data_IF_963879432794
#
_entry.id   IF_963879432794
#
_cell.length_a   1.000
_cell.length_b   1.000
_cell.length_c   1.000
_cell.angle_alpha   90.00
_cell.angle_beta   90.00
_cell.angle_gamma   90.00
#
_symmetry.space_group_name_H-M   'P 1'
#
loop_
_entity.id
_entity.type
_entity.pdbx_description
1 polymer ?
#
# COMPACT_ATOMS: atom_id res chain seq x y z
N UNK A 1 -10.64 -18.58 31.45
CA UNK A 1 -9.97 -17.39 31.61
C UNK A 1 -11.21 -15.93 31.75
N UNK A 2 -10.94 -14.86 32.64
CA UNK A 2 -11.73 -13.78 33.37
C UNK A 2 -11.81 -13.40 31.92
N UNK A 3 -12.70 -12.92 31.37
CA UNK A 3 -12.65 -12.04 29.71
C UNK A 3 -11.72 -10.91 29.83
N UNK A 4 -11.35 -10.28 28.76
CA UNK A 4 -10.53 -8.68 28.40
C UNK A 4 -11.87 -7.91 28.81
N UNK A 5 -11.31 -7.12 29.70
CA UNK A 5 -11.97 -5.92 29.89
C UNK A 5 -11.87 -4.57 29.37
N UNK A 6 -12.91 -3.69 29.04
CA UNK A 6 -12.63 -2.31 28.49
C UNK A 6 -11.46 -1.83 29.41
N UNK A 7 -10.28 -0.96 28.91
CA UNK A 7 -9.92 0.06 29.55
C UNK A 7 -9.84 1.46 29.18
N UNK A 8 -9.95 2.43 29.45
CA UNK A 8 -9.71 3.93 28.79
C UNK A 8 -8.67 3.79 27.88
N UNK A 9 -8.93 4.23 26.40
CA UNK A 9 -7.80 3.89 25.86
C UNK A 9 -6.47 5.17 25.92
N UNK A 10 -4.99 5.56 25.94
CA UNK A 10 -4.13 6.23 26.11
C UNK A 10 -4.96 7.32 25.11
N UNK A 11 -4.19 8.58 25.44
CA UNK A 11 -3.88 9.91 24.03
C UNK A 11 -2.87 9.24 23.48
N UNK A 12 -2.73 9.31 22.04
CA UNK A 12 -1.50 9.57 21.37
C UNK A 12 -0.66 10.78 21.42
N UNK A 13 0.60 11.05 20.67
CA UNK A 13 1.14 12.35 20.36
C UNK A 13 0.88 12.71 18.90
N UNK A 14 -0.23 11.92 18.06
CA UNK A 14 -0.60 12.12 17.12
C UNK A 14 -2.26 11.99 16.87
N UNK A 15 -2.24 13.30 15.67
CA UNK A 15 -3.97 14.07 16.03
C UNK A 15 -4.69 12.91 15.27
N UNK A 16 -3.97 12.05 13.86
CA UNK A 16 -4.99 10.69 13.60
C UNK A 16 -4.79 9.71 14.27
N UNK A 17 -4.16 9.12 14.35
CA UNK A 17 -4.32 8.34 15.63
C UNK A 17 -5.46 8.69 16.77
N UNK A 18 -5.19 9.36 17.52
CA UNK A 18 -6.19 10.34 18.83
C UNK A 18 -7.67 10.07 17.54
N UNK A 19 -8.03 10.91 16.34
CA UNK A 19 -8.90 10.70 15.50
C UNK A 19 -9.56 9.37 15.31
N UNK A 20 -9.12 8.37 15.39
CA UNK A 20 -9.52 7.25 15.01
C UNK A 20 -10.01 6.05 16.19
N UNK A 21 -8.84 6.57 18.10
CA UNK A 21 -9.67 6.09 19.01
C UNK A 21 -10.92 6.23 19.61
N UNK A 22 -11.37 5.08 20.24
CA UNK A 22 -12.60 5.34 21.15
C UNK A 22 -12.42 5.15 22.29
N UNK A 23 -12.67 5.98 22.96
CA UNK A 23 -12.71 6.23 24.28
C UNK A 23 -11.91 4.96 25.06
N UNK A 24 -12.26 3.70 25.21
CA UNK A 24 -11.88 2.40 25.36
C UNK A 24 -11.38 1.63 24.26
N UNK A 25 -10.26 0.81 24.93
CA UNK A 25 -10.36 -0.62 24.01
C UNK A 25 -10.19 -2.15 25.18
N UNK A 26 -10.05 -3.05 24.64
CA UNK A 26 -9.76 -4.38 25.12
C UNK A 26 -8.75 -4.31 25.95
N UNK A 27 -7.96 -4.32 27.14
CA UNK A 27 -6.84 -5.01 27.67
C UNK A 27 -6.70 -6.29 28.24
N UNK A 28 -6.08 -6.78 28.20
CA UNK A 28 -5.73 -8.26 29.25
C UNK A 28 -4.55 -8.19 29.81
N UNK A 29 -4.26 -7.87 30.64
CA UNK A 29 -2.69 -7.56 30.99
C UNK A 29 -1.54 -8.81 31.27
N UNK A 30 -2.48 -10.17 31.12
CA UNK A 30 -1.70 -11.24 31.73
C UNK A 30 -1.26 -12.55 30.68
N UNK A 31 -2.63 -12.16 29.44
CA UNK A 31 -2.52 -12.76 28.18
C UNK A 31 -2.15 -12.46 27.11
N UNK A 32 -1.97 -11.44 26.74
CA UNK A 32 -1.97 -10.30 25.32
C UNK A 32 -3.74 -10.16 25.10
N UNK A 33 -4.26 -9.37 23.50
CA UNK A 33 -5.27 -9.34 24.07
C UNK A 33 -5.62 -10.52 23.13
N UNK A 34 -6.02 -11.32 23.51
CA UNK A 34 -7.10 -12.28 23.21
C UNK A 34 -8.74 -12.41 23.44
N UNK A 35 -9.31 -12.47 22.18
CA UNK A 35 -10.64 -11.79 21.93
C UNK A 35 -11.55 -13.17 21.33
N UNK A 36 -12.24 -13.47 22.47
CA UNK A 36 -13.27 -15.01 21.48
C UNK A 36 -14.00 -14.16 20.68
N UNK A 37 -14.71 -14.52 19.50
CA UNK A 37 -15.44 -14.58 18.61
C UNK A 37 -16.46 -15.17 18.26
N UNK A 38 -17.44 -14.49 18.44
CA UNK A 38 -19.19 -16.27 18.00
C UNK A 38 -19.77 -15.36 17.02
N UNK A 39 -20.00 -16.16 15.88
CA UNK A 39 -20.57 -15.82 14.85
C UNK A 39 -21.77 -16.39 14.38
N UNK A 40 -22.76 -15.86 15.54
CA UNK A 40 -23.63 -16.19 15.66
C UNK A 40 -25.21 -16.21 14.03
N UNK A 41 -26.05 -17.34 14.29
CA UNK A 41 -27.09 -17.20 13.70
C UNK A 41 -27.03 -17.93 12.28
N UNK A 42 -25.20 -18.98 12.29
CA UNK A 42 -25.07 -19.69 11.54
C UNK A 42 -26.05 -21.13 11.28
N UNK A 43 -26.12 -21.51 9.85
CA UNK A 43 -27.40 -22.32 9.66
C UNK A 43 -28.58 -22.46 10.21
N UNK A 44 -29.01 -21.32 10.95
CA UNK A 44 -30.58 -21.18 11.41
C UNK A 44 -30.52 -19.66 11.85
N UNK A 45 -31.52 -19.43 12.40
CA UNK A 45 -31.86 -18.11 13.29
C UNK A 45 -31.66 -18.45 14.22
N UNK A 46 -31.28 -17.07 14.98
CA UNK A 46 -30.33 -17.31 16.57
C UNK A 46 -30.63 -15.77 17.16
N UNK A 47 -31.04 -15.80 18.48
CA UNK A 47 -31.70 -14.70 18.77
C UNK A 47 -30.14 -14.38 19.99
N UNK A 48 -30.07 -13.07 20.36
CA UNK A 48 -29.30 -12.41 20.93
C UNK A 48 -29.12 -11.42 21.64
N UNK A 49 -28.69 -11.02 22.42
CA UNK A 49 -28.51 -9.45 22.97
C UNK A 49 -27.52 -8.56 22.94
N UNK A 50 -28.28 -7.49 21.77
CA UNK A 50 -27.64 -5.77 21.49
C UNK A 50 -28.08 -4.79 21.72
N UNK A 51 -27.09 -4.85 22.87
CA UNK A 51 -27.39 -3.44 24.07
C UNK A 51 -28.53 -3.62 24.82
N UNK A 52 -29.00 -4.58 25.65
CA UNK A 52 -30.20 -4.72 25.77
C UNK A 52 -31.55 -5.17 24.75
N UNK A 53 -31.28 -4.53 23.62
CA UNK A 53 -32.32 -5.36 22.66
C UNK A 53 -32.06 -6.97 22.00
N UNK A 54 -33.27 -7.60 22.07
CA UNK A 54 -33.12 -8.82 21.54
C UNK A 54 -33.30 -8.75 20.09
N UNK A 55 -31.83 -9.13 19.17
CA UNK A 55 -32.23 -9.27 17.83
C UNK A 55 -32.09 -10.66 17.59
N UNK A 56 -32.55 -11.01 16.11
CA UNK A 56 -32.66 -12.38 15.48
C UNK A 56 -31.56 -12.48 14.20
N UNK A 57 -30.31 -13.01 14.28
CA UNK A 57 -28.94 -13.23 13.53
C UNK A 57 -29.32 -14.35 12.74
N UNK A 58 -29.16 -14.48 11.12
CA UNK A 58 -29.31 -15.05 10.43
C UNK A 58 -28.24 -15.09 9.68
N UNK A 59 -27.13 -16.29 9.37
CA UNK A 59 -25.44 -15.39 9.38
C UNK A 59 -25.25 -16.56 8.06
N UNK A 60 -25.18 -16.50 6.70
CA UNK A 60 -24.97 -17.06 5.98
C UNK A 60 -23.05 -17.68 5.32
N UNK A 61 -23.02 -18.86 4.74
CA UNK A 61 -21.55 -18.72 4.64
C UNK A 61 -20.82 -17.46 3.61
N UNK A 62 -20.86 -16.99 2.94
CA UNK A 62 -20.11 -16.09 2.33
C UNK A 62 -19.89 -14.83 3.58
N UNK A 63 -20.99 -14.32 3.98
CA UNK A 63 -21.10 -13.51 5.32
C UNK A 63 -19.91 -13.84 6.46
N UNK A 64 -20.01 -15.64 6.83
CA UNK A 64 -19.20 -16.05 7.76
C UNK A 64 -17.80 -15.55 7.52
N UNK A 65 -17.33 -16.39 6.17
CA UNK A 65 -16.15 -15.65 5.01
C UNK A 65 -15.65 -13.96 5.43
N UNK A 66 -16.70 -13.02 4.81
CA UNK A 66 -16.48 -11.87 4.75
C UNK A 66 -15.91 -11.62 6.66
N UNK A 67 -16.94 -12.27 7.49
CA UNK A 67 -16.53 -11.73 9.56
C UNK A 67 -14.70 -12.24 9.36
N UNK A 68 -14.48 -13.74 8.73
CA UNK A 68 -13.50 -14.20 9.27
C UNK A 68 -12.33 -13.63 8.42
N UNK A 69 -12.18 -12.91 7.33
CA UNK A 69 -11.44 -12.28 6.26
C UNK A 69 -11.27 -11.01 7.37
N UNK A 70 -12.05 -10.14 7.73
CA UNK A 70 -11.76 -9.24 8.92
C UNK A 70 -11.06 -9.03 9.78
N UNK A 71 -11.86 -9.95 10.54
CA UNK A 71 -10.53 -11.05 11.84
C UNK A 71 -9.23 -11.40 11.58
N UNK A 72 -8.95 -11.71 10.23
CA UNK A 72 -7.20 -11.93 10.29
C UNK A 72 -6.83 -10.61 9.33
N UNK A 73 -7.46 -9.63 8.79
CA UNK A 73 -6.50 -8.75 8.52
C UNK A 73 -6.16 -8.17 9.50
N UNK A 74 -7.12 -7.75 10.62
CA UNK A 74 -6.67 -6.98 11.52
C UNK A 74 -5.49 -7.16 12.45
N UNK A 75 -5.41 -9.00 12.20
CA UNK A 75 -4.37 -10.09 13.13
C UNK A 75 -3.19 -9.81 12.44
N UNK A 76 -3.49 -9.59 11.31
CA UNK A 76 -2.28 -9.76 10.22
C UNK A 76 -1.35 -8.29 11.09
N UNK A 77 -1.32 -7.26 11.09
CA UNK A 77 -1.30 -6.19 11.28
C UNK A 77 -1.02 -5.39 12.99
N UNK A 78 -1.27 -6.16 13.85
CA UNK A 78 -1.65 -5.92 15.43
C UNK A 78 -1.66 -7.35 16.12
N UNK A 79 -1.44 -7.36 17.44
CA UNK A 79 -1.41 -8.43 18.55
C UNK A 79 -2.68 -8.68 18.97
N UNK A 80 -3.69 -8.90 18.20
CA UNK A 80 -4.83 -9.16 18.85
C UNK A 80 -4.86 -10.61 18.58
N UNK A 81 -5.23 -11.54 19.31
CA UNK A 81 -5.41 -12.96 18.70
C UNK A 81 -6.94 -13.05 18.88
N UNK A 82 -7.67 -13.67 18.04
CA UNK A 82 -8.87 -13.79 17.72
C UNK A 82 -9.38 -15.30 17.98
N UNK A 83 -9.92 -15.60 18.55
CA UNK A 83 -10.30 -16.97 18.52
C UNK A 83 -11.98 -17.42 18.01
N UNK A 84 -12.38 -18.38 17.75
CA UNK A 84 -13.51 -18.71 17.89
C UNK A 84 -14.72 -19.52 19.02
N UNK A 85 -15.31 -18.66 19.66
CA UNK A 85 -16.07 -19.12 21.29
C UNK A 85 -16.67 -20.19 20.26
N UNK A 86 -16.85 -21.07 21.66
CA UNK A 86 -17.80 -22.37 21.29
C UNK A 86 -19.24 -21.97 21.41
N UNK A 87 -20.12 -20.94 22.23
CA UNK A 87 -21.28 -20.46 22.40
C UNK A 87 -21.46 -19.02 22.48
N UNK A 88 -22.41 -18.47 22.83
CA UNK A 88 -22.35 -17.25 22.86
C UNK A 88 -21.79 -16.60 24.18
N UNK A 89 -22.30 -17.16 25.08
CA UNK A 89 -21.81 -17.07 26.72
C UNK A 89 -20.27 -16.86 27.13
N UNK A 90 -19.37 -17.68 25.80
CA UNK A 90 -17.68 -17.97 25.92
C UNK A 90 -17.35 -16.82 25.29
N UNK A 91 -18.30 -16.46 24.49
CA UNK A 91 -18.10 -14.53 23.30
C UNK A 91 -17.47 -13.28 24.20
N UNK A 92 -16.40 -12.99 23.97
CA UNK A 92 -15.92 -11.43 23.68
C UNK A 92 -16.77 -10.62 23.32
N UNK A 93 -17.13 -10.70 21.95
CA UNK A 93 -17.30 -10.23 20.68
C UNK A 93 -18.20 -10.97 20.06
N UNK A 94 -19.55 -10.41 19.69
CA UNK A 94 -20.24 -11.20 18.99
C UNK A 94 -21.08 -10.64 17.58
N UNK A 95 -20.95 -11.53 16.28
CA UNK A 95 -21.18 -10.94 15.38
C UNK A 95 -22.14 -11.60 14.56
N UNK A 96 -23.01 -10.28 13.58
CA UNK A 96 -24.12 -11.59 13.33
C UNK A 96 -25.02 -10.83 11.76
N UNK A 97 -25.35 -11.15 11.60
CA UNK A 97 -26.23 -10.62 10.48
C UNK A 97 -27.87 -10.67 10.62
N UNK A 98 -28.55 -9.39 10.49
CA UNK A 98 -29.73 -9.32 10.85
C UNK A 98 -30.48 -8.58 9.97
N UNK A 99 -31.96 -8.96 9.72
CA UNK A 99 -32.84 -7.72 8.88
C UNK A 99 -32.64 -6.36 9.34
N UNK A 100 -33.48 -5.12 8.86
CA UNK A 100 -33.48 -4.19 8.25
C UNK A 100 -34.25 -3.73 9.68
N UNK A 101 -35.18 -4.60 10.14
CA UNK A 101 -36.10 -3.76 11.91
C UNK A 101 -34.96 -4.06 12.55
N UNK A 102 -33.92 -4.98 13.12
CA UNK A 102 -33.33 -4.96 14.00
C UNK A 102 -31.92 -4.39 13.88
N UNK A 103 -31.21 -3.89 12.64
CA UNK A 103 -30.68 -2.73 12.28
C UNK A 103 -30.85 -1.41 12.43
N UNK A 104 -31.98 -1.27 13.02
CA UNK A 104 -33.16 0.22 12.56
C UNK A 104 -32.28 0.85 11.24
N UNK A 105 -32.29 -0.04 10.24
CA UNK A 105 -32.21 0.99 9.07
C UNK A 105 -30.64 1.28 8.74
N UNK A 106 -29.76 1.11 9.22
CA UNK A 106 -27.93 1.49 9.15
C UNK A 106 -27.75 0.07 8.43
N UNK A 107 -26.46 -0.02 7.89
CA UNK A 107 -25.78 -0.64 7.25
C UNK A 107 -25.38 -2.12 8.05
N UNK A 108 -24.56 -1.44 9.49
CA UNK A 108 -24.07 -1.98 10.19
C UNK A 108 -24.08 -1.01 11.66
N UNK A 109 -24.24 -2.15 12.60
CA UNK A 109 -23.96 -1.08 14.35
C UNK A 109 -22.99 -2.33 14.80
N UNK A 110 -22.03 -1.50 15.70
CA UNK A 110 -21.55 -1.63 16.50
C UNK A 110 -21.68 -1.31 17.56
N UNK A 111 -21.22 -1.99 19.14
CA UNK A 111 -21.18 -1.35 20.20
C UNK A 111 -19.64 -2.18 20.89
N UNK A 112 -19.25 -0.46 20.86
CA UNK A 112 -17.92 -0.60 21.12
C UNK A 112 -17.33 -0.78 22.51
N UNK A 113 -16.00 -1.39 22.68
CA UNK A 113 -15.40 -1.77 24.30
C UNK A 113 -16.07 -0.09 25.53
N UNK A 114 -16.63 -0.73 26.72
CA UNK A 114 -16.84 -0.30 27.75
C UNK A 114 -18.28 0.97 27.44
N UNK A 115 -18.85 1.03 26.42
CA UNK A 115 -19.84 1.83 26.19
C UNK A 115 -21.48 1.46 26.71
N UNK A 116 -21.40 0.17 27.07
CA UNK A 116 -22.23 -0.76 28.34
C UNK A 116 -22.77 -0.05 29.52
N UNK A 117 -23.66 0.97 29.89
CA UNK A 117 -24.29 1.33 30.72
C UNK A 117 -25.59 1.04 31.22
N UNK A 118 -25.70 -0.51 31.19
CA UNK A 118 -27.24 -0.96 31.45
C UNK A 118 -27.16 -2.02 32.88
N UNK A 119 -28.21 -1.99 33.42
CA UNK A 119 -27.94 -3.18 34.83
C UNK A 119 -28.23 -5.00 34.29
N UNK A 120 -27.93 -4.93 33.18
CA UNK A 120 -28.13 -6.70 32.82
C UNK A 120 -26.75 -6.66 32.12
N UNK A 121 -26.03 -8.14 32.25
CA UNK A 121 -24.95 -7.70 31.49
C UNK A 121 -24.93 -7.74 29.71
N UNK A 122 -25.05 -6.94 29.17
CA UNK A 122 -24.74 -6.80 27.92
C UNK A 122 -23.32 -6.90 26.85
N UNK A 123 -23.53 -6.76 25.64
CA UNK A 123 -22.17 -7.13 24.71
C UNK A 123 -21.64 -6.37 24.23
N UNK A 124 -21.11 -5.34 25.40
CA UNK A 124 -19.69 -4.54 24.79
C UNK A 124 -19.08 -5.64 23.60
N UNK A 125 -18.41 -5.09 22.28
CA UNK A 125 -17.87 -5.95 21.03
C UNK A 125 -18.99 -6.70 20.29
N UNK A 126 -20.54 -6.36 20.48
CA UNK A 126 -21.35 -6.70 19.65
C UNK A 126 -21.27 -5.87 18.54
N UNK A 127 -21.58 -6.78 17.14
CA UNK A 127 -21.63 -6.21 15.98
C UNK A 127 -23.04 -6.91 15.01
N UNK A 128 -23.47 -6.35 14.75
CA UNK A 128 -24.89 -6.55 13.96
C UNK A 128 -24.77 -6.14 12.42
N UNK A 129 -25.34 -6.31 11.30
CA UNK A 129 -24.97 -6.36 9.96
C UNK A 129 -26.15 -6.24 9.09
N UNK A 130 -26.48 -5.61 8.19
CA UNK A 130 -28.35 -5.27 7.40
C UNK A 130 -28.23 -6.36 6.24
N UNK A 131 -28.07 -7.37 6.37
CA UNK A 131 -28.76 -8.19 4.96
C UNK A 131 -29.46 -7.67 4.07
N UNK A 132 -31.05 -6.87 4.99
CA UNK A 132 -31.50 -5.71 3.55
C UNK A 132 -31.01 -4.75 2.69
N UNK A 133 -29.74 -4.38 3.57
CA UNK A 133 -29.06 -3.39 2.68
C UNK A 133 -27.95 -3.66 1.92
N UNK A 134 -27.80 -5.02 1.66
CA UNK A 134 -26.98 -4.92 0.62
C UNK A 134 -27.64 -6.17 -0.46
N UNK A 135 -26.75 -6.28 -1.78
CA UNK A 135 -27.64 -6.87 -2.68
C UNK A 135 -27.18 -8.60 -2.77
N UNK A 136 -28.41 -9.16 -2.03
CA UNK A 136 -28.40 -10.06 -1.36
C UNK A 136 -28.42 -11.28 -2.13
N UNK A 137 -28.91 -11.64 -3.39
CA UNK A 137 -28.17 -12.37 -4.57
C UNK A 137 -27.15 -12.35 -5.33
N UNK A 138 -26.13 -11.80 -5.24
CA UNK A 138 -24.65 -11.66 -5.52
C UNK A 138 -23.72 -11.46 -4.27
N UNK A 139 -22.68 -12.36 -3.95
CA UNK A 139 -21.99 -11.86 -2.70
C UNK A 139 -20.59 -11.61 -3.38
N UNK A 140 -20.64 -10.98 -4.53
CA UNK A 140 -19.39 -10.47 -4.77
C UNK A 140 -18.93 -8.95 -4.19
N UNK A 141 -19.72 -8.32 -3.73
CA UNK A 141 -19.60 -7.59 -2.77
C UNK A 141 -18.83 -7.88 -1.54
N UNK A 142 -19.17 -8.86 -1.51
CA UNK A 142 -18.86 -9.55 0.59
C UNK A 142 -17.04 -9.98 0.43
N UNK A 143 -16.78 -9.48 -0.97
CA UNK A 143 -15.15 -9.90 -1.02
C UNK A 143 -14.32 -8.53 -0.71
N UNK A 144 -13.18 -8.41 -0.30
CA UNK A 144 -12.34 -7.68 0.24
C UNK A 144 -12.04 -6.75 -1.45
N UNK A 145 -12.69 -5.28 -1.27
CA UNK A 145 -12.33 -4.32 -2.31
C UNK A 145 -14.13 -4.44 -2.54
N UNK A 146 -15.12 -5.35 -2.24
CA UNK A 146 -16.56 -4.95 -2.33
C UNK A 146 -17.19 -3.79 -1.48
N UNK A 147 -17.99 -2.76 -1.61
CA UNK A 147 -18.91 -2.29 -1.18
C UNK A 147 -19.13 -2.57 0.20
N UNK A 148 -19.81 -3.86 0.35
CA UNK A 148 -20.93 -4.50 1.39
C UNK A 148 -19.52 -5.01 2.60
N UNK A 149 -18.41 -5.33 2.01
CA UNK A 149 -17.39 -5.56 2.97
C UNK A 149 -16.98 -4.93 3.37
N UNK A 150 -16.62 -3.50 3.44
CA UNK A 150 -16.36 -2.26 3.73
C UNK A 150 -16.89 -2.47 5.61
N UNK A 151 -18.16 -2.59 5.08
CA UNK A 151 -19.09 -2.81 6.75
C UNK A 151 -18.91 -3.50 7.50
N UNK A 152 -18.53 -4.95 6.91
CA UNK A 152 -17.91 -5.86 7.98
C UNK A 152 -16.68 -5.55 8.69
N UNK A 153 -15.53 -5.22 8.27
CA UNK A 153 -14.63 -4.49 8.26
C UNK A 153 -14.41 -3.59 9.20
N UNK A 154 -15.33 -2.30 8.90
CA UNK A 154 -15.73 -1.32 9.67
C UNK A 154 -16.58 -1.65 11.07
N UNK A 155 -17.37 -2.07 11.44
CA UNK A 155 -17.77 -2.43 12.06
C UNK A 155 -17.24 -3.27 13.43
N UNK A 156 -16.57 -4.26 13.00
CA UNK A 156 -15.13 -4.71 13.78
C UNK A 156 -14.18 -4.06 14.05
N UNK A 157 -13.59 -2.32 13.56
CA UNK A 157 -13.07 -1.60 14.46
C UNK A 157 -13.65 -0.84 15.18
N UNK A 158 -14.70 -0.71 15.12
CA UNK A 158 -15.56 -0.18 16.20
C UNK A 158 -15.67 -1.48 17.44
N UNK A 159 -15.61 -2.62 17.08
CA UNK A 159 -15.91 -3.68 18.25
C UNK A 159 -14.57 -3.48 19.23
N UNK A 160 -13.37 -3.48 18.43
CA UNK A 160 -12.37 -3.27 19.06
C UNK A 160 -11.86 -1.93 19.42
N UNK A 161 -12.32 -0.76 19.55
CA UNK A 161 -12.34 0.36 20.04
C UNK A 161 -11.73 1.62 18.79
N UNK A 162 -11.78 1.22 17.64
CA UNK A 162 -12.00 2.07 16.56
C UNK A 162 -13.24 2.97 16.78
N UNK A 163 -12.94 4.55 16.10
CA UNK A 163 -13.60 5.42 16.17
C UNK A 163 -13.92 6.06 14.62
N UNK A 164 -15.14 6.64 14.03
CA UNK A 164 -14.91 7.20 12.73
C UNK A 164 -14.42 8.56 13.29
N UNK A 165 -13.41 9.09 11.97
CA UNK A 165 -13.09 10.37 12.18
C UNK A 165 -13.52 11.37 12.04
N UNK A 166 -14.71 11.64 11.80
CA UNK A 166 -15.45 12.72 11.99
C UNK A 166 -16.61 13.07 13.25
N UNK A 167 -16.65 11.80 14.03
CA UNK A 167 -17.26 12.06 15.35
C UNK A 167 -16.37 11.94 16.52
N UNK A 168 -17.12 12.66 17.77
CA UNK A 168 -16.74 12.30 18.85
C UNK A 168 -16.12 10.90 19.73
N UNK A 169 -16.71 9.96 18.97
CA UNK A 169 -16.96 8.40 19.29
C UNK A 169 -17.62 8.54 20.99
N UNK A 170 -16.63 8.07 21.80
CA UNK A 170 -17.04 7.69 22.93
C UNK A 170 -15.77 8.89 23.77
N UNK A 171 -15.79 9.58 25.02
CA UNK A 171 -14.81 10.09 25.63
C UNK A 171 -14.17 11.21 24.83
N UNK A 172 -15.09 11.98 23.96
CA UNK A 172 -14.91 13.59 23.40
C UNK A 172 -13.50 13.24 22.68
N UNK A 173 -13.12 12.64 21.86
CA UNK A 173 -11.91 12.26 21.30
C UNK A 173 -11.92 13.17 20.23
N UNK A 174 -11.05 13.81 19.17
CA UNK A 174 -10.66 14.49 18.56
C UNK A 174 -11.08 14.38 16.99
N UNK A 175 -11.78 14.55 16.55
CA UNK A 175 -11.65 14.30 14.57
C UNK A 175 -10.19 14.49 13.84
N UNK A 176 -10.23 13.72 13.07
CA UNK A 176 -9.34 14.09 12.10
C UNK A 176 -9.12 15.83 12.04
N UNK A 177 -7.98 16.09 11.59
CA UNK A 177 -7.55 17.16 11.13
C UNK A 177 -8.12 17.85 9.85
N UNK A 178 -8.89 18.83 10.08
CA UNK A 178 -9.72 19.35 8.79
C UNK A 178 -11.19 19.25 8.64
N UNK A 179 -11.41 17.77 9.75
CA UNK A 179 -13.12 16.71 9.46
C UNK A 179 -14.21 17.61 9.77
N UNK A 180 -14.78 18.12 9.73
CA UNK A 180 -16.02 18.44 10.27
C UNK A 180 -18.01 17.95 10.15
N UNK A 181 -17.68 17.11 8.57
CA UNK A 181 -18.98 16.13 8.24
C UNK A 181 -18.45 15.11 7.73
N UNK A 182 -19.44 14.37 7.58
CA UNK A 182 -19.29 12.51 7.48
C UNK A 182 -18.93 11.94 6.57
N UNK A 183 -19.60 12.61 5.57
CA UNK A 183 -19.82 12.73 3.97
C UNK A 183 -19.37 13.72 3.22
N UNK A 184 -18.11 13.28 2.18
CA UNK A 184 -17.90 14.31 1.11
C UNK A 184 -17.01 15.94 1.38
N UNK A 185 -16.26 14.89 2.84
CA UNK A 185 -15.47 15.63 3.36
C UNK A 185 -14.43 15.36 3.83
N UNK A 186 -12.81 15.66 3.21
CA UNK A 186 -11.71 14.45 2.95
C UNK A 186 -11.14 15.42 4.09
N UNK A 187 -11.06 16.03 4.74
CA UNK A 187 -10.07 16.88 5.86
C UNK A 187 -8.77 17.40 5.00
N UNK A 188 -7.97 18.00 6.04
CA UNK A 188 -6.56 18.45 5.44
C UNK A 188 -6.24 17.53 4.49
N UNK A 189 -5.67 17.78 3.22
CA UNK A 189 -4.57 16.80 2.65
C UNK A 189 -5.76 15.62 2.19
N UNK A 190 -6.92 15.65 1.82
CA UNK A 190 -7.60 14.26 2.02
C UNK A 190 -7.71 13.06 2.54
N UNK A 191 -6.99 13.31 3.57
CA UNK A 191 -6.60 11.82 4.24
C UNK A 191 -8.20 11.57 5.11
N UNK A 192 -9.09 11.76 4.89
CA UNK A 192 -10.28 11.44 5.54
C UNK A 192 -11.31 10.79 4.09
N UNK A 193 -10.71 9.58 4.27
CA UNK A 193 -11.32 8.53 3.09
C UNK A 193 -10.45 6.85 3.26
N UNK A 194 -11.60 6.54 2.61
CA UNK A 194 -11.34 4.54 2.53
C UNK A 194 -9.75 4.54 2.51
N UNK A 195 -9.35 5.03 1.49
CA UNK A 195 -7.96 5.01 0.90
C UNK A 195 -6.76 4.95 2.13
N UNK A 196 -6.92 5.87 3.27
CA UNK A 196 -6.10 5.88 4.43
C UNK A 196 -6.58 5.62 5.89
N UNK A 197 -8.36 4.71 6.02
CA UNK A 197 -8.83 4.54 7.03
C UNK A 197 -9.84 3.81 6.48
N UNK A 198 -10.31 2.41 7.19
CA UNK A 198 -11.09 1.70 6.97
C UNK A 198 -12.56 2.41 7.52
N UNK A 199 -12.56 3.54 8.55
CA UNK A 199 -13.29 4.02 9.73
C UNK A 199 -13.75 4.95 8.76
N UNK A 200 -13.81 5.82 7.39
CA UNK A 200 -14.20 6.87 7.23
C UNK A 200 -15.68 6.05 6.67
N UNK A 201 -16.34 7.48 6.10
CA UNK A 201 -17.33 7.06 5.20
C UNK A 201 -17.04 7.71 3.91
N UNK A 202 -16.34 7.84 3.24
CA UNK A 202 -15.93 8.33 2.12
C UNK A 202 -14.98 7.27 1.72
N UNK A 203 -15.34 6.13 1.46
CA UNK A 203 -15.29 4.78 1.01
C UNK A 203 -14.29 5.36 -0.26
N UNK A 204 -13.64 4.02 -0.86
CA UNK A 204 -12.55 3.78 -1.48
C UNK A 204 -11.43 5.15 -1.90
N UNK A 205 -11.54 5.58 -2.72
CA UNK A 205 -10.55 6.87 -3.18
C UNK A 205 -11.80 8.65 -4.08
N UNK A 206 -12.43 8.73 -3.33
CA UNK A 206 -13.43 9.80 -4.04
C UNK A 206 -12.49 10.83 -4.42
N UNK A 207 -11.64 11.36 -4.08
CA UNK A 207 -10.57 12.60 -4.31
C UNK A 207 -9.16 11.94 -5.45
N UNK A 208 -9.66 10.44 -5.48
CA UNK A 208 -8.37 10.09 -6.71
C UNK A 208 -8.71 10.75 -8.37
N UNK A 209 -7.91 10.04 -9.09
CA UNK A 209 -8.21 10.24 -10.72
C UNK A 209 -9.50 9.79 -11.19
N UNK A 210 -9.44 8.79 -10.56
CA UNK A 210 -10.90 8.10 -10.96
C UNK A 210 -12.50 8.14 -10.58
N UNK A 211 -11.91 9.45 -9.58
CA UNK A 211 -13.67 9.85 -8.89
C UNK A 211 -13.98 8.94 -7.55
N UNK A 212 -15.13 8.84 -7.34
CA UNK A 212 -15.55 8.16 -6.30
C UNK A 212 -16.66 6.91 -7.33
N UNK A 213 -16.56 6.32 -6.94
CA UNK A 213 -17.97 4.93 -7.19
C UNK A 213 -19.24 4.94 -7.43
N UNK A 214 -19.87 4.96 -7.44
CA UNK A 214 -21.45 4.27 -7.08
C UNK A 214 -21.69 2.90 -6.88
N UNK A 215 -22.02 3.06 -5.69
CA UNK A 215 -22.36 1.45 -5.24
C UNK A 215 -23.51 0.66 -5.89
N UNK A 216 -24.33 1.54 -6.16
CA UNK A 216 -25.43 0.96 -6.51
C UNK A 216 -24.83 0.26 -8.02
N UNK A 217 -24.04 0.91 -8.95
CA UNK A 217 -23.46 0.46 -9.99
C UNK A 217 -22.06 -0.57 -10.23
N UNK A 218 -21.08 -0.60 -9.08
CA UNK A 218 -20.00 -0.54 -8.72
C UNK A 218 -20.02 -1.13 -7.75
N UNK A 219 -20.08 -2.43 -7.05
CA UNK A 219 -20.20 -2.71 -5.79
C UNK A 219 -19.24 -3.70 -5.73
N UNK A 220 -18.83 -4.42 -6.31
CA UNK A 220 -17.92 -5.54 -6.64
C UNK A 220 -16.68 -5.58 -6.44
N UNK A 221 -16.04 -4.51 -6.83
CA UNK A 221 -14.88 -3.90 -6.28
C UNK A 221 -14.14 -2.17 -6.02
N UNK A 222 -12.96 -2.17 -6.17
CA UNK A 222 -12.82 -0.72 -5.95
C UNK A 222 -12.61 0.04 -4.48
N UNK A 223 -13.00 -0.04 -3.17
CA UNK A 223 -13.21 0.10 -2.18
C UNK A 223 -11.80 -0.50 -1.31
N UNK A 224 -11.77 0.20 -0.59
CA UNK A 224 -10.73 -0.49 0.82
C UNK A 224 -10.86 -2.15 0.93
N UNK A 225 -9.98 -2.94 1.21
CA UNK A 225 -10.24 -4.21 1.55
C UNK A 225 -9.66 -4.83 2.82
N UNK A 226 -8.10 -3.80 3.50
CA UNK A 226 -7.64 -3.88 4.44
C UNK A 226 -7.85 -3.06 5.88
N UNK A 227 -7.30 -3.12 7.17
CA UNK A 227 -7.02 -1.80 7.72
C UNK A 227 -5.91 -0.90 7.30
N UNK A 228 -5.96 0.18 6.97
CA UNK A 228 -4.94 0.80 6.06
C UNK A 228 -4.02 1.44 7.38
N UNK A 229 -3.55 2.70 6.79
CA UNK A 229 -1.94 3.09 6.87
C UNK A 229 -2.68 3.81 8.42
N UNK A 230 -3.67 4.71 8.87
CA UNK A 230 -3.93 4.99 10.58
C UNK A 230 -4.63 3.87 10.75
N UNK A 231 -5.71 3.08 10.50
CA UNK A 231 -5.70 1.87 11.53
C UNK A 231 -4.64 1.58 12.06
N UNK A 232 -4.12 0.62 11.13
CA UNK A 232 -2.69 -0.26 11.25
C UNK A 232 -1.76 0.55 12.36
N UNK A 233 -1.83 2.04 12.47
CA UNK A 233 -1.01 3.08 13.59
C UNK A 233 -1.79 2.77 14.81
N UNK A 234 -3.23 3.33 14.75
CA UNK A 234 -4.11 3.27 15.87
C UNK A 234 -4.22 1.89 16.34
N UNK A 235 -4.66 0.93 15.48
CA UNK A 235 -3.94 -0.81 16.31
C UNK A 235 -2.91 -1.06 16.50
N UNK A 236 -2.05 -0.54 16.44
CA UNK A 236 -0.69 -0.83 16.82
C UNK A 236 -0.48 -0.46 18.05
N UNK A 237 -1.05 1.07 18.11
CA UNK A 237 -0.80 2.21 19.40
C UNK A 237 -1.50 1.62 20.55
N UNK A 238 -2.82 0.84 20.23
CA UNK A 238 -3.29 0.20 21.37
C UNK A 238 -2.89 -1.36 21.90
N UNK A 239 -2.49 -2.16 20.75
CA UNK A 239 -2.44 -3.59 20.94
C UNK A 239 -1.04 -3.97 20.62
N UNK A 240 -0.17 -3.32 20.13
CA UNK A 240 1.24 -3.55 19.60
C UNK A 240 1.34 -4.13 18.06
N UNK A 241 2.37 -3.66 17.33
CA UNK A 241 2.31 -4.73 15.99
C UNK A 241 2.48 -5.82 16.11
N UNK A 242 2.14 -6.82 14.62
CA UNK A 242 2.34 -8.18 14.44
C UNK A 242 3.66 -7.82 14.05
N UNK A 243 4.49 -7.93 14.71
CA UNK A 243 6.39 -8.63 13.91
C UNK A 243 6.78 -9.75 13.75
N UNK A 244 5.41 -10.98 12.76
CA UNK A 244 5.80 -12.01 12.13
C UNK A 244 5.23 -12.40 11.29
N UNK A 245 4.11 -11.28 10.67
CA UNK A 245 3.24 -11.34 9.40
C UNK A 245 4.15 -10.48 8.64
N UNK A 246 4.37 -11.42 7.17
CA UNK A 246 5.24 -11.34 6.60
C UNK A 246 6.86 -11.04 6.80
N UNK A 247 7.77 -11.87 6.67
CA UNK A 247 8.82 -11.66 7.70
C UNK A 247 9.70 -12.35 6.28
N UNK A 248 9.43 -12.51 5.08
CA UNK A 248 10.28 -13.66 3.62
C UNK A 248 9.86 -12.21 2.66
N UNK A 249 10.60 -12.77 1.67
CA UNK A 249 10.91 -11.50 0.51
C UNK A 249 9.32 -12.18 -0.15
N UNK A 250 8.67 -10.76 -0.25
CA UNK A 250 7.67 -11.10 -0.81
C UNK A 250 7.01 -9.97 -1.72
N UNK A 251 6.12 -10.24 -2.77
CA UNK A 251 5.53 -10.04 -3.72
C UNK A 251 3.95 -9.42 -4.46
N UNK A 252 4.31 -8.07 -4.47
CA UNK A 252 2.78 -7.29 -4.55
C UNK A 252 2.55 -6.99 -5.36
N UNK A 253 1.89 -7.72 -6.21
CA UNK A 253 1.41 -7.47 -7.65
C UNK A 253 0.36 -6.38 -7.08
N UNK A 254 0.34 -5.05 -8.44
CA UNK A 254 -0.97 -4.68 -8.85
C UNK A 254 -1.93 -5.10 -9.50
N UNK A 255 -3.08 -5.05 -9.13
CA UNK A 255 -4.13 -5.15 -9.78
C UNK A 255 -4.03 -4.94 -11.61
N UNK A 256 -4.47 -5.05 -12.84
CA UNK A 256 -4.83 -4.29 -13.71
C UNK A 256 -6.28 -4.38 -14.21
N UNK A 257 -7.23 -4.63 -13.59
CA UNK A 257 -8.54 -4.99 -14.12
C UNK A 257 -9.62 -4.55 -13.05
N UNK A 258 -10.14 -3.91 -13.41
CA UNK A 258 -11.26 -3.42 -12.54
C UNK A 258 -12.43 -4.78 -12.30
N UNK A 259 -12.37 -5.81 -11.44
CA UNK A 259 -12.83 -6.68 -11.24
C UNK A 259 -12.87 -6.79 -9.71
N UNK A 260 -13.83 -7.86 -9.10
CA UNK A 260 -13.65 -9.11 -8.11
C UNK A 260 -12.30 -9.11 -7.24
N UNK A 261 -12.26 -8.65 -6.39
CA UNK A 261 -10.88 -9.02 -5.83
C UNK A 261 -9.71 -7.79 -5.87
N UNK A 262 -9.94 -6.62 -6.68
CA UNK A 262 -9.31 -5.38 -6.98
C UNK A 262 -9.65 -4.48 -5.54
N UNK A 263 -8.88 -4.06 -5.31
CA UNK A 263 -9.13 -3.26 -4.09
C UNK A 263 -7.82 -2.26 -3.45
N UNK A 264 -8.37 -1.50 -2.88
CA UNK A 264 -7.01 -0.28 -1.87
C UNK A 264 -6.62 -1.55 -0.63
N UNK A 265 -5.10 -1.54 -0.26
CA UNK A 265 -4.78 -2.15 0.69
C UNK A 265 -3.62 -1.24 1.07
N UNK A 266 -3.32 -1.53 2.55
CA UNK A 266 -2.02 -1.18 3.58
C UNK A 266 -1.02 -2.03 3.57
N UNK A 267 0.28 -1.89 3.35
CA UNK A 267 0.98 -3.32 3.49
C UNK A 267 1.63 -3.21 4.45
N UNK A 268 1.44 -3.81 5.66
CA UNK A 268 2.39 -4.73 6.58
C UNK A 268 2.96 -5.22 6.19
N UNK A 269 4.15 -5.22 6.18
CA UNK A 269 5.46 -6.27 5.77
C UNK A 269 6.67 -6.08 7.01
N UNK A 270 7.56 -7.10 7.67
CA UNK A 270 8.25 -6.67 8.73
C UNK A 270 9.94 -7.28 8.45
N UNK A 271 9.85 -7.84 7.22
CA UNK A 271 11.21 -8.39 7.40
C UNK A 271 11.17 -8.79 5.78
N UNK A 272 12.44 -8.92 5.01
CA UNK A 272 12.46 -9.38 4.01
C UNK A 272 13.00 -8.65 2.50
N UNK A 273 12.51 -8.88 1.89
CA UNK A 273 13.50 -7.98 0.43
C UNK A 273 11.92 -8.07 -0.31
N UNK A 274 11.42 -7.23 -0.45
CA UNK A 274 10.11 -7.07 -1.08
C UNK A 274 9.84 -6.49 -2.12
N UNK A 275 8.97 -6.59 -2.99
CA UNK A 275 9.20 -5.84 -3.91
C UNK A 275 6.88 -5.68 -4.62
N UNK A 276 7.27 -4.12 -4.99
CA UNK A 276 5.95 -4.08 -5.64
C UNK A 276 5.93 -4.09 -7.47
N UNK A 277 5.29 -4.48 -7.91
CA UNK A 277 5.16 -4.77 -9.35
C UNK A 277 4.00 -4.38 -9.93
N UNK A 278 4.10 -4.08 -11.15
CA UNK A 278 3.51 -3.98 -12.29
C UNK A 278 3.47 -5.39 -13.64
N UNK A 279 2.44 -6.06 -13.49
CA UNK A 279 2.70 -6.90 -14.67
C UNK A 279 2.17 -6.95 -16.03
N UNK A 280 1.63 -5.85 -16.31
CA UNK A 280 0.26 -5.30 -17.49
C UNK A 280 0.88 -4.24 -18.45
N UNK A 281 0.43 -4.03 -19.74
CA UNK A 281 1.34 -2.82 -20.23
C UNK A 281 0.64 -1.79 -20.28
N UNK A 282 -0.11 -1.39 -18.88
CA UNK A 282 -0.92 -0.23 -18.40
C UNK A 282 0.05 0.60 -17.97
N UNK A 283 0.01 2.07 -18.14
CA UNK A 283 0.91 2.76 -17.01
C UNK A 283 0.39 2.57 -15.64
N UNK A 284 0.99 2.95 -14.92
CA UNK A 284 1.63 2.76 -12.93
C UNK A 284 2.30 3.93 -12.50
N UNK A 285 2.10 4.24 -11.43
CA UNK A 285 3.16 4.82 -10.56
C UNK A 285 3.17 3.78 -9.92
N UNK A 286 4.56 3.37 -9.02
CA UNK A 286 4.69 2.59 -7.67
C UNK A 286 5.30 3.93 -7.10
N UNK A 287 5.19 3.65 -6.17
CA UNK A 287 5.79 4.77 -4.67
C UNK A 287 6.10 4.05 -3.49
N UNK A 288 7.35 3.79 -3.06
CA UNK A 288 8.05 3.07 -2.02
C UNK A 288 7.88 3.45 -0.66
N UNK A 289 7.53 5.03 -0.70
CA UNK A 289 7.99 5.63 0.53
C UNK A 289 6.54 5.15 1.37
N UNK A 290 6.50 4.50 2.55
CA UNK A 290 5.57 4.89 3.56
C UNK A 290 5.08 5.52 4.56
N UNK A 291 3.97 5.28 4.92
CA UNK A 291 3.11 6.60 5.29
C UNK A 291 3.91 7.43 6.57
N UNK A 292 3.50 8.54 6.74
CA UNK A 292 4.95 9.56 7.72
C UNK A 292 3.52 9.90 8.91
N UNK A 293 2.55 9.44 8.89
CA UNK A 293 1.13 9.60 9.70
C UNK A 293 1.91 11.06 10.01
N UNK A 294 2.14 11.70 9.29
CA UNK A 294 2.37 13.66 9.70
C UNK A 294 1.02 14.18 9.07
N UNK A 295 0.96 15.14 9.67
CA UNK A 295 -0.56 16.33 9.23
C UNK A 295 0.28 16.58 7.66
N UNK A 296 0.53 16.41 6.69
CA UNK A 296 0.94 16.67 5.40
C UNK A 296 0.31 15.36 4.28
N UNK A 297 0.92 15.46 3.13
CA UNK A 297 0.65 15.13 2.03
C UNK A 297 1.63 13.80 2.31
N UNK A 298 1.08 12.58 2.20
CA UNK A 298 1.85 11.45 3.02
C UNK A 298 1.42 11.22 3.94
N UNK A 299 0.74 11.75 4.79
CA UNK A 299 0.20 10.96 5.96
C UNK A 299 -0.29 9.57 6.16
N UNK A 300 -1.15 9.12 5.35
CA UNK A 300 -1.82 8.40 5.14
C UNK A 300 -0.95 7.29 3.94
N UNK A 301 0.64 7.45 3.52
CA UNK A 301 1.17 6.84 2.70
C UNK A 301 0.68 7.29 1.10
N UNK A 302 1.71 6.87 0.52
CA UNK A 302 1.44 7.24 -0.98
C UNK A 302 0.99 5.30 -1.81
N UNK A 303 0.33 6.07 -2.75
CA UNK A 303 -0.95 5.08 -3.28
C UNK A 303 0.69 4.83 -4.66
N UNK A 304 0.81 3.40 -4.75
CA UNK A 304 0.99 2.16 -6.15
C UNK A 304 0.06 1.45 -6.60
N UNK A 305 -0.16 2.31 -7.57
CA UNK A 305 -1.53 2.05 -8.69
C UNK A 305 -1.63 1.71 -10.16
N UNK A 306 -2.07 1.11 -10.93
CA UNK A 306 -2.10 1.24 -12.11
C UNK A 306 -3.18 1.56 -12.82
N UNK A 307 -3.02 2.86 -13.75
CA UNK A 307 -4.01 4.11 -14.18
C UNK A 307 -5.09 3.06 -14.84
N UNK A 308 -6.40 4.07 -14.61
CA UNK A 308 -8.03 3.71 -14.51
C UNK A 308 -8.08 2.30 -13.71
N UNK A 309 -7.13 1.62 -12.48
CA UNK A 309 -7.44 0.38 -11.95
C UNK A 309 -7.88 1.54 -10.36
N UNK A 310 -9.31 1.07 -10.07
CA UNK A 310 -9.64 1.59 -8.66
C UNK A 310 -8.71 0.40 -7.60
N UNK A 311 -7.41 0.35 -7.62
CA UNK A 311 -6.98 -0.82 -6.51
C UNK A 311 -5.49 -0.59 -6.43
N UNK A 312 -4.75 -0.86 -5.38
CA UNK A 312 -3.39 -0.40 -5.33
C UNK A 312 -2.42 -0.58 -3.79
N UNK A 313 -1.66 -0.45 -3.29
CA UNK A 313 -1.01 -0.36 -1.99
C UNK A 313 -0.90 1.15 -1.62
N UNK A 314 -0.80 1.57 -0.97
CA UNK A 314 -0.08 1.99 0.52
C UNK A 314 0.79 1.31 1.25
N UNK A 315 1.70 1.88 1.89
CA UNK A 315 2.57 1.10 2.39
C UNK A 315 2.45 2.01 4.30
N UNK A 316 2.03 0.91 5.19
CA UNK A 316 2.11 1.62 6.67
C UNK A 316 3.60 1.86 7.12
N UNK A 317 2.90 2.87 8.25
CA UNK A 317 4.64 3.38 9.08
C UNK A 317 5.14 2.27 9.58
N UNK A 318 6.72 2.36 8.82
CA UNK A 318 7.58 1.46 9.60
C UNK A 318 7.65 0.64 8.79
N UNK A 319 7.07 -0.17 7.69
CA UNK A 319 7.64 -0.80 6.57
C UNK A 319 8.27 -0.23 5.63
N UNK A 320 9.59 -1.15 5.35
CA UNK A 320 9.98 -0.40 3.89
C UNK A 320 10.56 -1.74 3.06
N UNK A 321 9.91 -1.21 1.78
CA UNK A 321 10.16 -2.08 0.71
C UNK A 321 11.20 -1.84 -0.51
N UNK A 322 11.48 -2.77 -0.83
CA UNK A 322 13.28 -2.25 -1.09
C UNK A 322 13.16 -2.22 -2.79
N UNK A 323 12.09 -3.40 -3.49
CA UNK A 323 12.08 -3.17 -5.11
C UNK A 323 11.15 -2.28 -5.63
N UNK A 324 10.98 -2.10 -6.89
CA UNK A 324 10.06 -2.58 -7.39
C UNK A 324 10.18 -2.17 -9.00
N UNK A 325 9.45 -3.06 -9.99
CA UNK A 325 9.35 -3.12 -11.20
C UNK A 325 8.03 -2.42 -11.84
N UNK A 326 8.17 -1.61 -12.61
CA UNK A 326 7.02 -1.20 -14.07
C UNK A 326 6.72 -2.67 -14.49
N UNK A 327 5.78 -1.97 -15.53
CA UNK A 327 4.99 -3.38 -16.30
C UNK A 327 5.53 -2.46 -18.03
N UNK A 328 4.56 -3.28 -19.14
CA UNK A 328 5.09 -2.52 -20.21
C UNK A 328 4.34 -1.29 -21.03
N UNK A 329 4.42 -0.39 -19.73
CA UNK A 329 3.63 0.82 -19.82
C UNK A 329 4.55 1.97 -19.66
N UNK A 330 4.58 3.60 -19.58
CA UNK A 330 5.11 4.05 -19.68
C UNK A 330 4.70 4.44 -17.75
N UNK A 331 6.21 4.19 -17.19
CA UNK A 331 5.90 3.45 -15.67
C UNK A 331 6.76 5.29 -15.06
N UNK A 332 5.92 5.39 -13.71
CA UNK A 332 6.69 5.96 -12.52
C UNK A 332 6.75 5.44 -11.36
N UNK A 333 8.03 5.18 -11.10
CA UNK A 333 8.81 4.37 -10.07
C UNK A 333 9.46 5.66 -9.45
N UNK A 334 9.29 5.80 -7.74
CA UNK A 334 9.64 6.56 -7.21
C UNK A 334 9.97 5.25 -5.86
N UNK A 335 11.29 5.39 -5.60
CA UNK A 335 12.09 5.02 -4.40
C UNK A 335 12.21 5.53 -2.98
N UNK A 336 12.61 5.02 -1.98
CA UNK A 336 12.46 5.38 -0.96
C UNK A 336 13.81 5.80 -0.19
N UNK A 337 14.32 6.02 1.20
CA UNK A 337 15.61 6.23 1.50
C UNK A 337 16.46 5.13 2.11
N UNK A 338 16.35 4.29 1.24
CA UNK A 338 16.94 3.02 1.42
C UNK A 338 17.75 2.27 0.08
N UNK A 339 18.68 1.14 -0.36
CA UNK A 339 19.23 1.13 -1.13
C UNK A 339 17.78 0.15 -1.64
N UNK A 340 17.37 0.54 -2.92
CA UNK A 340 16.58 -0.09 -3.91
C UNK A 340 16.85 -0.69 -4.91
N UNK A 341 16.36 -1.84 -5.67
CA UNK A 341 16.26 -1.88 -7.12
C UNK A 341 15.01 -1.92 -7.67
N UNK A 342 15.16 -0.62 -8.57
CA UNK A 342 14.32 -0.11 -9.63
C UNK A 342 14.23 -0.48 -10.65
N UNK A 343 13.12 -1.06 -11.70
CA UNK A 343 13.46 -1.58 -12.49
C UNK A 343 11.73 -0.91 -14.03
N UNK A 344 12.37 -0.34 -14.55
CA UNK A 344 10.91 0.56 -15.63
C UNK A 344 10.51 -0.69 -16.76
N UNK A 345 11.13 -1.27 -17.52
CA UNK A 345 11.37 -2.50 -18.00
C UNK A 345 10.60 -2.08 -19.62
N UNK A 346 9.63 -1.93 -20.00
CA UNK A 346 9.47 -1.54 -21.49
C UNK A 346 8.50 -0.10 -21.15
N UNK A 347 8.97 1.22 -21.73
CA UNK A 347 8.59 2.56 -21.84
C UNK A 347 9.19 3.25 -21.77
N UNK A 348 8.35 4.70 -21.73
CA UNK A 348 9.61 5.91 -21.32
C UNK A 348 9.15 6.16 -19.90
N UNK A 349 10.34 5.28 -19.33
CA UNK A 349 9.72 5.20 -17.35
C UNK A 349 10.46 6.44 -16.35
N UNK A 350 9.92 6.98 -15.97
CA UNK A 350 10.25 8.12 -15.22
C UNK A 350 10.76 7.48 -13.73
N UNK A 351 11.68 6.99 -13.36
CA UNK A 351 12.59 6.42 -12.23
C UNK A 351 13.18 7.43 -11.26
N UNK A 352 13.21 7.45 -9.68
CA UNK A 352 13.85 8.33 -9.08
C UNK A 352 14.12 7.85 -7.95
N UNK A 353 15.03 7.26 -7.64
CA UNK A 353 15.33 6.82 -6.03
C UNK A 353 15.50 7.96 -4.84
N UNK A 354 15.25 9.12 -5.01
CA UNK A 354 15.26 9.23 -3.68
C UNK A 354 16.26 9.46 -3.10
N UNK A 355 16.79 8.07 -2.32
CA UNK A 355 18.14 8.34 -1.75
C UNK A 355 18.37 6.87 -0.80
N UNK A 356 19.60 6.26 -0.56
CA UNK A 356 20.09 5.11 -0.62
C UNK A 356 21.05 4.74 -1.92
N UNK A 357 21.99 3.40 -1.75
CA UNK A 357 22.64 3.23 -2.99
C UNK A 357 21.83 2.36 -3.80
N UNK A 358 20.74 2.84 -4.76
CA UNK A 358 20.00 2.64 -5.63
C UNK A 358 20.49 1.91 -6.88
N UNK A 359 20.03 0.90 -7.35
CA UNK A 359 19.97 0.00 -8.39
C UNK A 359 19.09 0.35 -9.63
N UNK A 360 19.39 1.44 -10.59
CA UNK A 360 18.27 1.97 -11.21
C UNK A 360 18.37 1.07 -12.97
N UNK A 361 17.65 0.24 -13.41
CA UNK A 361 17.24 -0.24 -14.67
C UNK A 361 16.00 0.52 -15.44
N UNK A 362 16.70 1.33 -16.20
CA UNK A 362 15.63 1.84 -17.12
C UNK A 362 14.57 0.94 -17.59
N UNK A 363 15.61 0.19 -18.97
CA UNK A 363 15.09 -1.45 -19.49
C UNK A 363 14.59 -0.72 -20.81
N UNK A 364 13.81 -1.11 -22.17
CA UNK A 364 14.09 -0.54 -23.45
C UNK A 364 12.65 0.71 -23.47
N UNK A 365 13.34 1.79 -23.90
CA UNK A 365 12.32 2.72 -24.39
C UNK A 365 13.27 4.21 -24.39
N UNK A 366 12.85 5.35 -23.70
CA UNK A 366 13.84 6.62 -23.71
C UNK A 366 13.57 6.94 -22.33
N UNK A 367 14.07 6.73 -21.28
CA UNK A 367 13.89 6.75 -19.72
C UNK A 367 14.40 7.93 -19.19
N UNK A 368 13.56 8.30 -18.41
CA UNK A 368 14.24 9.35 -17.14
C UNK A 368 14.50 9.15 -15.70
N UNK A 369 15.89 9.05 -15.87
CA UNK A 369 16.38 8.30 -14.29
C UNK A 369 17.11 9.55 -13.34
N UNK A 370 16.94 9.04 -12.14
CA UNK A 370 17.63 9.63 -11.00
C UNK A 370 17.62 8.93 -9.82
N UNK A 371 19.13 8.90 -9.74
CA UNK A 371 19.47 8.44 -8.36
C UNK A 371 19.40 8.92 -7.31
N UNK A 372 19.10 10.21 -7.04
CA UNK A 372 19.38 10.91 -5.95
C UNK A 372 20.47 11.13 -5.10
N UNK A 373 20.13 10.46 -3.85
CA UNK A 373 21.28 10.44 -2.73
C UNK A 373 21.66 9.47 -1.85
N UNK A 374 23.27 9.22 -2.93
CA UNK A 374 23.55 7.69 -2.56
C UNK A 374 24.72 7.57 -3.69
N UNK A 375 24.84 6.37 -3.50
CA UNK A 375 26.28 6.25 -4.51
C UNK A 375 25.39 5.21 -5.33
N UNK A 376 24.74 5.56 -6.42
CA UNK A 376 23.94 4.78 -7.91
C UNK A 376 24.27 4.23 -8.85
N UNK A 377 23.83 2.92 -8.96
CA UNK A 377 24.62 2.14 -10.39
C UNK A 377 23.06 2.28 -11.54
N UNK A 378 23.31 3.66 -12.03
CA UNK A 378 22.69 2.58 -13.87
C UNK A 378 22.94 2.19 -14.51
N UNK A 379 21.81 0.53 -14.64
CA UNK A 379 22.36 -0.55 -15.27
C UNK A 379 21.90 -0.79 -16.50
N UNK A 380 22.88 -0.72 -17.32
CA UNK A 380 22.04 -1.18 -18.72
C UNK A 380 22.50 -2.62 -19.12
N UNK A 381 21.90 -3.41 -19.80
CA UNK A 381 22.00 -5.30 -19.97
C UNK A 381 21.37 -5.38 -21.06
N UNK A 382 21.45 -4.27 -21.98
CA UNK A 382 21.27 -4.80 -23.60
C UNK A 382 21.45 -3.40 -24.43
N UNK A 383 22.02 -3.21 -25.44
CA UNK A 383 22.27 -2.25 -26.13
C UNK A 383 20.97 -1.42 -26.78
N UNK A 384 19.56 -2.29 -26.82
CA UNK A 384 18.07 -2.00 -26.90
C UNK A 384 17.67 -1.22 -25.29
N UNK A 385 18.35 -0.76 -24.47
CA UNK A 385 17.94 -0.23 -23.12
C UNK A 385 18.07 1.47 -23.79
N UNK A 386 19.33 2.09 -24.70
CA UNK A 386 19.30 3.09 -24.82
C UNK A 386 20.01 3.09 -26.21
N UNK A 387 19.02 2.90 -27.57
CA UNK A 387 19.72 2.73 -28.38
C UNK A 387 18.36 3.79 -29.59
N UNK A 388 19.04 4.36 -30.05
CA UNK A 388 18.19 5.48 -30.48
C UNK A 388 17.58 6.51 -30.48
N UNK A 389 16.65 6.56 -29.22
CA UNK A 389 16.13 7.70 -28.08
C UNK A 389 17.44 6.92 -26.80
N UNK A 390 18.07 8.30 -26.51
CA UNK A 390 18.59 7.96 -25.36
C UNK A 390 17.98 8.03 -23.78
N UNK A 391 18.33 7.34 -23.05
CA UNK A 391 18.12 7.67 -21.58
C UNK A 391 19.05 8.94 -21.00
N UNK A 392 17.98 9.38 -20.20
CA UNK A 392 18.52 10.70 -19.45
C UNK A 392 18.48 10.52 -17.93
N UNK A 393 19.68 10.57 -17.67
CA UNK A 393 20.29 10.67 -16.49
C UNK A 393 20.17 11.85 -15.89
N UNK A 394 19.55 12.45 -15.01
CA UNK A 394 19.32 14.01 -14.42
C UNK A 394 19.82 14.32 -13.63
N UNK A 395 20.85 13.59 -12.73
CA UNK A 395 21.34 14.04 -11.33
C UNK A 395 22.95 13.44 -10.95
N UNK A 396 23.41 12.45 -12.20
CA UNK A 396 24.53 11.59 -12.20
C UNK A 396 25.83 12.78 -11.54
N UNK A 397 26.37 12.05 -10.75
CA UNK A 397 27.39 12.61 -9.69
C UNK A 397 28.46 12.08 -9.82
N UNK A 398 29.58 12.54 -10.47
CA UNK A 398 30.87 11.88 -10.85
C UNK A 398 31.55 11.57 -9.63
N UNK A 399 32.35 10.33 -9.50
CA UNK A 399 33.22 9.56 -8.26
C UNK A 399 32.70 9.38 -7.05
N UNK A 400 31.13 8.94 -7.46
CA UNK A 400 29.98 8.74 -6.87
C UNK A 400 29.14 7.50 -7.41
N UNK A 401 28.31 7.95 -8.23
CA UNK A 401 27.26 7.07 -9.09
C UNK A 401 28.42 6.31 -10.24
N UNK A 402 27.63 5.34 -10.23
CA UNK A 402 28.60 4.36 -11.66
C UNK A 402 27.07 4.20 -13.01
N UNK A 403 28.16 4.37 -14.24
CA UNK A 403 27.09 3.67 -15.21
C UNK A 403 27.68 2.73 -15.49
N UNK A 404 26.90 1.70 -15.47
CA UNK A 404 26.85 -0.05 -15.32
C UNK A 404 26.80 -0.81 -16.84
N UNK A 405 27.00 -0.93 -17.46
CA UNK A 405 26.96 -1.56 -18.80
C UNK A 405 27.93 -3.08 -18.96
N UNK A 406 28.70 -3.83 -17.75
CA UNK A 406 29.11 -4.74 -17.96
C UNK A 406 28.35 -5.94 -18.48
N UNK A 407 27.30 -5.86 -18.50
CA UNK A 407 26.20 -7.08 -18.91
C UNK A 407 25.79 -6.99 -20.21
N UNK A 408 26.30 -5.78 -21.24
CA UNK A 408 26.68 -5.88 -22.39
C UNK A 408 27.59 -6.30 -23.04
N UNK A 409 27.47 -7.75 -23.68
CA UNK A 409 28.29 -8.21 -24.78
C UNK A 409 29.19 -7.37 -25.61
N UNK A 410 30.61 -7.18 -25.30
CA UNK A 410 31.24 -5.57 -26.15
C UNK A 410 31.70 -6.58 -27.59
N UNK A 411 31.14 -7.38 -28.01
CA UNK A 411 31.64 -8.00 -29.45
C UNK A 411 30.78 -9.05 -30.17
N UNK A 412 30.29 -7.99 -31.29
CA UNK A 412 29.34 -9.15 -32.02
C UNK A 412 30.36 -9.73 -33.15
N UNK A 413 31.55 -10.35 -32.57
CA UNK A 413 32.25 -10.92 -33.79
C UNK A 413 33.43 -12.21 -33.41
N UNK A 414 34.28 -11.65 -31.48
CA UNK A 414 35.29 -12.45 -31.13
C UNK A 414 34.21 -13.53 -30.10
N UNK A 415 34.65 -14.68 -29.69
CA UNK A 415 34.49 -15.51 -28.35
C UNK A 415 34.66 -14.73 -27.22
N UNK A 416 34.12 -14.58 -26.14
CA UNK A 416 33.90 -14.02 -24.88
C UNK A 416 32.86 -12.76 -24.74
N UNK A 417 32.95 -12.02 -23.43
CA UNK A 417 32.47 -11.45 -23.78
C UNK A 417 33.74 -9.88 -22.87
N UNK A 418 34.51 -9.11 -24.43
CA UNK A 418 35.52 -8.10 -23.59
C UNK A 418 34.72 -7.36 -22.99
N UNK A 419 35.32 -6.18 -22.04
CA UNK A 419 34.89 -5.20 -21.59
C UNK A 419 35.18 -4.27 -22.12
N UNK A 420 34.12 -2.83 -22.02
CA UNK A 420 34.49 -1.71 -22.88
C UNK A 420 35.72 -1.22 -22.71
N UNK A 421 36.76 -0.73 -23.59
CA UNK A 421 37.82 0.43 -23.28
C UNK A 421 37.16 2.08 -23.49
N UNK A 422 37.54 2.37 -22.04
CA UNK A 422 37.20 3.80 -22.01
C UNK A 422 37.85 4.81 -22.60
N UNK A 423 37.97 5.63 -23.76
CA UNK A 423 38.68 6.43 -23.98
C UNK A 423 39.01 8.12 -23.45
N UNK A 424 38.16 7.98 -22.68
CA UNK A 424 37.46 9.85 -22.53
C UNK A 424 37.13 10.22 -23.65
N UNK A 425 37.16 11.42 -23.66
CA UNK A 425 36.97 12.37 -24.84
C UNK A 425 37.56 12.24 -26.23
N UNK A 426 38.22 11.34 -26.26
CA UNK A 426 39.20 10.68 -27.70
C UNK A 426 37.80 10.13 -28.53
N UNK A 427 38.69 10.33 -29.86
CA UNK A 427 37.69 9.38 -30.79
C UNK A 427 37.67 8.16 -30.69
N UNK A 428 36.47 7.27 -31.15
CA UNK A 428 36.61 5.66 -31.46
C UNK A 428 37.53 5.27 -32.17
N UNK A 429 38.38 4.46 -32.38
CA UNK A 429 39.92 3.93 -32.92
C UNK A 429 39.37 2.48 -33.76
N UNK A 430 37.88 2.10 -32.91
CA UNK A 430 37.51 0.81 -33.59
C UNK A 430 38.23 -0.43 -33.77
N UNK A 431 38.99 -0.49 -32.42
CA UNK A 431 40.03 -1.58 -32.07
C UNK A 431 39.09 -2.75 -31.15
N UNK A 432 37.59 -2.88 -31.45
CA UNK A 432 37.03 -3.20 -30.24
C UNK A 432 35.75 -2.48 -29.84
N UNK A 433 35.00 -2.86 -28.90
CA UNK A 433 34.49 -2.07 -28.36
C UNK A 433 34.83 -0.58 -27.31
N UNK A 434 34.14 0.23 -27.72
CA UNK A 434 35.13 1.47 -27.04
C UNK A 434 33.71 2.37 -26.09
N UNK A 435 34.18 2.93 -25.24
CA UNK A 435 33.20 4.14 -24.24
C UNK A 435 33.57 5.54 -24.39
N UNK A 436 33.17 6.07 -24.78
CA UNK A 436 33.50 7.68 -24.92
C UNK A 436 32.38 8.99 -24.09
N UNK A 437 32.83 9.94 -24.27
CA UNK A 437 32.02 11.17 -23.39
C UNK A 437 32.45 12.16 -24.43
N UNK A 438 30.98 12.91 -24.91
CA UNK A 438 31.30 14.51 -25.01
C UNK A 438 30.39 15.42 -24.83
N UNK A 439 31.05 16.41 -24.48
CA UNK A 439 30.24 17.94 -23.65
C UNK A 439 29.44 18.30 -24.84
N UNK A 440 28.25 18.82 -24.42
CA UNK A 440 27.37 19.98 -25.37
C UNK A 440 27.60 20.89 -24.40
N UNK A 441 27.95 21.81 -24.47
CA UNK A 441 27.34 23.30 -23.95
C UNK A 441 26.68 23.68 -24.26
N UNK A 442 26.08 23.85 -25.42
CA UNK A 442 24.46 24.34 -25.98
C UNK A 442 23.24 24.08 -24.92
N UNK A 443 22.96 22.67 -24.88
CA UNK A 443 22.10 22.09 -24.15
C UNK A 443 22.76 21.32 -22.97
N UNK A 444 23.50 22.05 -22.35
CA UNK A 444 24.11 21.64 -20.75
C UNK A 444 24.03 20.03 -20.37
N UNK A 445 24.29 19.03 -21.31
CA UNK A 445 24.62 18.08 -20.96
C UNK A 445 25.72 17.11 -21.65
N UNK A 446 25.94 15.70 -20.90
CA UNK A 446 27.44 15.37 -21.36
C UNK A 446 26.99 13.93 -22.24
N UNK A 447 26.87 13.42 -23.12
CA UNK A 447 26.37 12.07 -23.99
C UNK A 447 27.78 11.14 -23.83
N UNK A 448 27.43 10.23 -23.36
CA UNK A 448 28.25 8.67 -22.69
C UNK A 448 27.62 7.84 -24.59
N UNK A 449 28.60 7.67 -25.31
CA UNK A 449 28.89 7.10 -26.75
C UNK A 449 29.47 5.95 -26.41
N UNK A 450 28.72 4.59 -26.73
CA UNK A 450 29.38 3.24 -26.76
C UNK A 450 29.01 2.39 -28.11
N UNK A 451 30.02 2.48 -29.00
CA UNK A 451 30.72 1.60 -29.85
C UNK A 451 30.81 0.03 -29.73
N UNK A 452 29.71 -0.84 -29.98
CA UNK A 452 29.93 -2.09 -29.66
C UNK A 452 30.32 -3.07 -30.48
N UNK A 453 30.19 -2.50 -32.07
CA UNK A 453 30.84 -3.45 -33.19
C UNK A 453 31.71 -2.94 -33.32
N UNK A 454 32.87 -1.86 -32.93
CA UNK A 454 33.82 -1.47 -33.41
C UNK A 454 34.12 -0.67 -34.74
N UNK A 455 32.87 -0.16 -35.07
CA UNK A 455 32.96 0.44 -36.52
C UNK A 455 32.69 2.24 -36.06
N UNK A 456 33.34 2.33 -35.51
CA UNK A 456 33.68 3.96 -35.25
C UNK A 456 31.77 4.92 -35.27
N UNK A 457 31.39 4.38 -35.08
CA UNK A 457 29.86 4.58 -34.67
C UNK A 457 29.39 4.56 -33.21
N UNK A 458 28.45 5.29 -32.82
CA UNK A 458 27.76 4.33 -31.81
C UNK A 458 26.67 4.12 -31.70
N UNK A 459 26.79 2.59 -31.14
CA UNK A 459 25.39 2.20 -31.10
C UNK A 459 24.47 2.39 -30.12
N UNK A 460 25.06 2.94 -29.31
CA UNK A 460 24.31 3.02 -27.97
C UNK A 460 24.32 4.55 -27.12
N UNK A 461 23.37 5.38 -26.84
CA UNK A 461 23.90 6.82 -26.15
C UNK A 461 23.05 6.85 -24.87
N UNK A 462 24.28 7.80 -24.24
CA UNK A 462 23.81 7.60 -22.37
C UNK A 462 23.59 8.88 -22.48
N UNK A 463 22.64 9.70 -22.64
CA UNK A 463 22.58 11.37 -21.68
C UNK A 463 22.34 11.54 -20.54
N UNK A 464 23.67 12.51 -19.65
CA UNK A 464 23.74 13.19 -18.73
C UNK A 464 23.24 14.80 -18.35
N UNK A 465 22.50 14.68 -17.72
CA UNK A 465 22.15 16.25 -17.36
C UNK A 465 23.58 16.83 -16.74
N UNK A 466 23.80 18.04 -17.21
CA UNK A 466 25.43 19.00 -17.01
C UNK A 466 26.27 18.38 -17.62
N UNK A 467 27.67 19.66 -17.45
CA UNK A 467 28.91 19.66 -18.48
C UNK A 467 29.77 18.91 -17.74
N UNK A 468 29.31 17.52 -17.16
CA UNK A 468 30.10 16.35 -16.60
C UNK A 468 31.53 16.08 -16.87
N UNK A 469 32.68 15.97 -16.22
CA UNK A 469 33.89 15.33 -16.53
C UNK A 469 33.63 14.14 -15.87
N UNK A 470 33.80 13.23 -16.74
CA UNK A 470 33.98 11.46 -16.40
C UNK A 470 35.80 11.29 -16.27
N UNK A 471 36.08 10.04 -15.83
CA UNK A 471 36.70 8.98 -16.04
C UNK A 471 36.50 7.67 -15.94
N UNK A 472 37.30 6.68 -15.86
CA UNK A 472 37.39 5.51 -15.70
C UNK A 472 36.49 4.38 -14.91
N UNK A 473 36.25 5.50 -13.46
CA UNK A 473 36.24 5.16 -12.50
C UNK A 473 34.30 5.19 -11.63
N UNK A 474 34.17 6.16 -12.89
CA UNK A 474 32.08 6.25 -13.10
C UNK A 474 31.85 5.36 -14.08
N UNK A 475 32.05 4.48 -14.22
CA UNK A 475 32.08 3.07 -14.87
C UNK A 475 32.13 1.69 -14.36
N UNK A 476 30.66 0.47 -14.81
CA UNK A 476 31.12 -0.93 -14.36
C UNK A 476 31.32 -1.37 -15.97
N UNK A 477 32.48 -1.76 -16.18
CA UNK A 477 32.26 -1.95 -18.22
C UNK A 477 32.89 -3.75 -18.10
#
# INVERSE_FOLDING_TARGET
>A
MAFSNPIASPLASNAYINGLLWGSHWNDPIAGTRLKVYITGQSKNEIFDFGGTAVTAHTVSQEVTAFQNSLQFIENVCNIDFMMASSQADADIIVGVVGNSDADGFLGVSIPPGEDVGPVVNRQGAVILNRDAYYSSDYSSLHPGGYDFTTFIHELGHAIGLKHPHDSGGGDRPNFPGVTASFSDYGDFNLNQGLYTMMSYNDGWPAGPNGPLDPISTSSYGYEGTPMAFDIAALQFLYGGNTNFRIGNDFYTLSSTNASGTFYSCIWDTDGIDTIRNTSAIDSTIDLRAATLLHATGGGGYLSSVDGINGGFTIAKGVTIENASGGNGTDTIIGNWTANTLTGNVGNDRINGLGGADKIIGGTGADMLAGGGGADDFIYVASSDSSGQPDIIKDFVHALDDIDVAAIDANGADAGNPAFVFLGNSAFTGAGAEARFVKNATNDVTNVFLDIDGNQSADMTIRLTGLITLDAGDFIL
#
